data_IF_626816591996
#
_entry.id   IF_626816591996
#
_cell.length_a   1.000
_cell.length_b   1.000
_cell.length_c   1.000
_cell.angle_alpha   90.00
_cell.angle_beta   90.00
_cell.angle_gamma   90.00
#
_symmetry.space_group_name_H-M   'P 1'
#
loop_
_entity.id
_entity.type
_entity.pdbx_description
1 polymer ?
#
# COMPACT_ATOMS: atom_id res chain seq x y z
N UNK A 1 9.25 -10.26 -6.20
CA UNK A 1 8.79 -9.58 -4.64
C UNK A 1 9.58 -8.12 -4.73
N UNK A 2 8.19 -7.33 -5.81
CA UNK A 2 8.84 -6.12 -5.53
C UNK A 2 8.23 -5.38 -4.28
N UNK A 3 8.53 -3.58 -4.44
CA UNK A 3 7.89 -3.34 -2.95
C UNK A 3 6.48 -2.98 -3.26
N UNK A 4 5.91 -3.21 -4.50
CA UNK A 4 4.74 -2.14 -4.68
C UNK A 4 3.24 -3.58 -4.15
N UNK A 5 4.10 -4.92 -4.66
CA UNK A 5 3.22 -6.08 -4.66
C UNK A 5 2.20 -5.81 -3.87
N UNK A 6 3.03 -5.60 -2.33
CA UNK A 6 1.80 -5.86 -0.94
C UNK A 6 1.85 -4.59 -0.87
N UNK A 7 1.78 -3.48 -1.47
CA UNK A 7 1.25 -2.08 -1.30
C UNK A 7 0.02 -1.62 -1.92
N UNK A 8 -0.40 -2.29 -2.99
CA UNK A 8 -0.97 -1.71 -4.00
C UNK A 8 -1.21 -3.44 -4.79
N UNK A 9 -2.53 -3.73 -3.85
CA UNK A 9 -2.98 -5.24 -4.30
C UNK A 9 -4.59 -5.20 -5.10
N UNK A 10 -5.23 -4.54 -4.24
CA UNK A 10 -6.98 -4.17 -4.70
C UNK A 10 -7.33 -2.84 -5.18
N UNK A 11 -8.11 -1.99 -5.90
CA UNK A 11 -8.74 -0.72 -6.28
C UNK A 11 -8.54 -0.22 -5.04
N UNK A 12 -9.24 -0.51 -3.63
CA UNK A 12 -9.22 0.05 -2.55
C UNK A 12 -7.89 0.33 -1.84
N UNK A 13 -6.83 -0.02 -2.21
CA UNK A 13 -5.45 0.23 -1.76
C UNK A 13 -5.43 1.60 -3.18
N UNK A 14 -5.11 1.81 -3.65
CA UNK A 14 -4.91 3.02 -4.79
C UNK A 14 -6.20 3.80 -4.24
N UNK A 15 -7.41 3.51 -4.08
CA UNK A 15 -8.00 4.76 -3.44
C UNK A 15 -7.81 4.96 -2.65
N UNK A 16 -7.24 4.66 -1.09
CA UNK A 16 -6.71 5.15 0.00
C UNK A 16 -5.52 5.96 -0.21
N UNK A 17 -4.32 5.61 -1.24
CA UNK A 17 -3.30 6.14 -1.52
C UNK A 17 -3.31 7.42 -2.22
N UNK A 18 -4.71 7.31 -2.95
CA UNK A 18 -4.93 8.61 -3.85
C UNK A 18 -5.34 9.29 -3.17
N UNK A 19 -6.70 9.35 -1.77
CA UNK A 19 -7.12 10.03 -1.10
C UNK A 19 -6.08 10.57 -0.10
N UNK A 20 -4.78 9.79 0.38
CA UNK A 20 -4.22 10.33 1.29
C UNK A 20 -3.33 11.47 0.36
N UNK A 21 -3.23 11.47 -1.04
CA UNK A 21 -1.80 11.78 -2.09
C UNK A 21 -0.75 11.50 -2.20
N UNK A 22 -0.79 10.36 -1.57
CA UNK A 22 0.40 9.09 -2.36
C UNK A 22 0.66 8.92 -3.52
N UNK A 23 -0.53 8.50 -3.99
CA UNK A 23 -0.70 8.37 -5.55
C UNK A 23 -2.07 9.56 -6.46
N UNK A 24 -1.39 9.57 -7.66
CA UNK A 24 -1.75 10.02 -8.51
C UNK A 24 -2.08 9.36 -9.81
N UNK A 25 -3.57 9.19 -9.53
CA UNK A 25 -4.05 8.02 -10.71
C UNK A 25 -4.30 9.28 -11.90
N UNK A 26 -3.56 9.02 -12.74
CA UNK A 26 -3.59 9.57 -14.51
C UNK A 26 -4.17 8.24 -15.71
N UNK A 27 -4.41 7.09 -14.75
CA UNK A 27 -4.66 6.29 -15.68
C UNK A 27 -6.04 5.40 -16.03
N UNK A 28 -7.08 5.95 -15.16
CA UNK A 28 -8.72 5.86 -15.11
C UNK A 28 -9.08 4.73 -14.03
N UNK A 29 -9.74 4.02 -13.78
CA UNK A 29 -10.18 3.84 -12.93
C UNK A 29 -9.24 3.12 -11.87
N UNK A 30 -9.43 2.96 -10.26
CA UNK A 30 -8.21 2.74 -9.56
C UNK A 30 -7.93 1.26 -9.75
N UNK A 31 -8.93 0.18 -10.36
CA UNK A 31 -9.19 -0.81 -10.72
C UNK A 31 -7.69 -1.28 -12.08
N UNK A 32 -7.89 0.00 -12.84
CA UNK A 32 -7.18 -0.10 -14.05
C UNK A 32 -5.33 -0.13 -13.35
N UNK A 33 -5.61 0.78 -12.31
CA UNK A 33 -3.95 1.05 -11.89
C UNK A 33 -3.36 -0.06 -10.86
N UNK A 34 -4.24 -0.89 -10.43
CA UNK A 34 -4.13 -1.91 -9.33
C UNK A 34 -3.64 -2.92 -10.29
N UNK A 35 -4.32 -3.24 -11.35
CA UNK A 35 -4.09 -4.34 -12.89
C UNK A 35 -2.87 -4.01 -12.77
N UNK A 36 -2.34 -2.41 -13.76
CA UNK A 36 -0.97 -2.69 -14.16
C UNK A 36 0.07 -2.32 -13.13
N UNK A 37 0.20 -2.22 -11.82
CA UNK A 37 0.84 -2.05 -10.93
C UNK A 37 1.17 -4.12 -10.77
N UNK A 38 -0.08 -5.00 -10.55
CA UNK A 38 0.32 -6.09 -10.80
C UNK A 38 1.17 -6.70 -11.96
N UNK A 39 0.79 -6.22 -12.69
CA UNK A 39 1.33 -6.54 -14.20
C UNK A 39 3.03 -6.05 -14.17
N UNK A 40 3.19 -5.01 -13.78
CA UNK A 40 4.62 -4.80 -13.78
C UNK A 40 5.07 -5.53 -13.37
N UNK A 41 4.97 -6.01 -11.55
CA UNK A 41 5.16 -6.88 -10.77
C UNK A 41 6.05 -8.22 -11.30
N UNK A 42 5.01 -8.85 -12.52
CA UNK A 42 5.09 -10.27 -13.06
C UNK A 42 6.36 -10.26 -14.24
N UNK A 43 6.44 -8.97 -14.68
CA UNK A 43 7.53 -9.18 -15.57
C UNK A 43 8.69 -8.73 -15.43
N UNK A 44 9.01 -7.97 -14.28
CA UNK A 44 10.09 -7.65 -13.24
C UNK A 44 10.88 -8.74 -12.50
N UNK A 45 12.08 -9.03 -13.27
CA UNK A 45 12.99 -9.60 -11.97
C UNK A 45 12.79 -9.16 -10.40
N UNK A 46 12.90 -9.52 -10.15
CA UNK A 46 13.01 -9.72 -8.61
C UNK A 46 14.22 -9.08 -7.88
N UNK A 47 14.07 -7.95 -7.20
CA UNK A 47 15.75 -7.56 -6.84
C UNK A 47 14.69 -7.48 -5.30
N UNK A 48 14.82 -8.31 -4.46
CA UNK A 48 14.83 -8.52 -3.04
C UNK A 48 15.07 -7.57 -2.55
N UNK A 49 16.63 -7.68 -2.16
CA UNK A 49 17.51 -7.01 -1.88
C UNK A 49 17.68 -5.06 -1.81
N UNK A 50 17.14 -4.55 -3.20
CA UNK A 50 17.14 -3.22 -2.95
C UNK A 50 16.43 -2.45 -2.10
N UNK A 51 14.86 -3.04 -1.96
CA UNK A 51 13.91 -2.49 -1.14
C UNK A 51 13.73 -3.30 0.45
N UNK A 52 14.64 -4.06 0.33
CA UNK A 52 14.75 -5.26 2.11
C UNK A 52 14.69 -4.08 3.13
N UNK A 53 15.28 -2.93 3.47
CA UNK A 53 15.53 -2.30 4.16
C UNK A 53 14.44 -1.25 4.82
N UNK A 54 13.53 -1.07 3.51
CA UNK A 54 12.65 -0.35 3.40
C UNK A 54 11.28 -1.26 3.93
N UNK A 55 11.12 -2.05 3.22
CA UNK A 55 10.38 -3.70 3.63
C UNK A 55 10.27 -3.76 5.08
N UNK A 56 12.00 -3.86 5.33
CA UNK A 56 12.10 -3.91 7.28
C UNK A 56 11.11 -2.58 8.08
N UNK A 57 11.45 -1.36 7.38
CA UNK A 57 10.93 -0.61 8.23
C UNK A 57 9.63 -0.36 7.94
N UNK A 58 8.91 -0.56 7.42
CA UNK A 58 7.55 -0.54 7.06
C UNK A 58 6.83 -2.11 7.61
N UNK A 59 7.41 -2.70 7.89
CA UNK A 59 7.22 -3.92 8.51
C UNK A 59 7.09 -3.82 10.47
N UNK A 60 8.21 -3.40 10.38
CA UNK A 60 8.38 -2.74 12.16
C UNK A 60 7.37 -1.51 12.40
N UNK A 61 6.97 -0.71 11.70
CA UNK A 61 6.48 0.24 11.93
C UNK A 61 4.70 -0.21 12.30
N UNK A 62 4.88 -0.77 11.51
CA UNK A 62 2.69 -1.65 11.57
C UNK A 62 3.06 -2.56 12.55
N UNK A 63 4.47 -3.22 12.78
CA UNK A 63 3.98 -4.05 14.24
C UNK A 63 4.32 -3.35 15.51
N UNK A 64 4.43 -1.66 15.67
CA UNK A 64 4.48 -1.11 16.70
C UNK A 64 3.17 -1.06 17.34
N UNK A 65 2.85 -2.01 18.91
CA UNK A 65 1.68 -1.77 19.06
C UNK A 65 0.82 -0.47 19.64
N UNK A 66 1.64 0.88 19.88
CA UNK A 66 0.71 1.89 19.39
C UNK A 66 0.15 2.23 18.25
N UNK A 67 0.73 1.99 17.35
CA UNK A 67 0.05 2.12 15.88
C UNK A 67 -1.49 1.64 15.62
N UNK A 68 -1.43 0.42 15.87
CA UNK A 68 -2.56 -0.73 16.29
C UNK A 68 -3.44 0.15 16.62
N UNK A 69 -3.31 0.34 18.11
CA UNK A 69 -4.14 1.20 18.80
C UNK A 69 -4.62 2.27 18.31
N UNK A 70 -3.78 3.04 17.54
CA UNK A 70 -4.18 4.41 17.39
C UNK A 70 -5.15 4.34 15.91
N UNK A 71 -4.86 3.43 15.09
CA UNK A 71 -5.82 2.64 13.76
C UNK A 71 -6.98 2.39 14.19
N UNK A 72 -7.03 1.40 15.46
CA UNK A 72 -8.12 0.97 15.93
C UNK A 72 -9.20 1.94 16.42
N UNK A 73 -8.58 2.72 17.40
CA UNK A 73 -9.22 3.87 17.86
C UNK A 73 -9.78 4.94 16.65
N UNK A 74 -8.57 5.74 15.52
CA UNK A 74 -9.59 6.02 14.56
C UNK A 74 -10.15 5.33 13.66
N UNK A 75 -10.51 4.55 13.42
CA UNK A 75 -11.23 3.24 12.67
C UNK A 75 -13.00 3.14 13.86
N UNK A 76 -12.49 3.04 14.95
CA UNK A 76 -13.74 3.25 15.67
C UNK A 76 -14.73 4.37 16.08
N UNK A 77 -13.78 5.04 16.30
CA UNK A 77 -14.23 6.49 16.98
C UNK A 77 -14.20 7.88 15.36
N UNK A 78 -13.67 7.66 14.90
CA UNK A 78 -13.18 9.15 13.72
C UNK A 78 -13.51 8.60 12.17
N UNK A 79 -14.44 7.40 11.81
CA UNK A 79 -14.55 6.98 10.87
C UNK A 79 -15.78 6.35 10.82
N UNK A 80 -16.51 6.53 11.84
CA UNK A 80 -18.16 5.98 11.80
C UNK A 80 -18.76 7.30 12.64
N UNK A 81 -20.09 7.51 11.39
CA UNK A 81 -20.06 6.95 9.80
C UNK A 81 -20.12 7.76 9.33
#
# INVERSE_FOLDING_TARGET
MCLLDPLIDEAEDVKEMRDTGILYNRLGSDEEVAKLFSQMNTDLVPSPMIYSGVKGQIHNHCKTTWINHAAQAYHTYFRSP
#
